data_IF_620198443947
#
_entry.id   IF_620198443947
#
_cell.length_a   1.000
_cell.length_b   1.000
_cell.length_c   1.000
_cell.angle_alpha   90.00
_cell.angle_beta   90.00
_cell.angle_gamma   90.00
#
_symmetry.space_group_name_H-M   'P 1'
#
loop_
_entity.id
_entity.type
_entity.pdbx_description
1 polymer ?
#
# COMPACT_ATOMS: atom_id res chain seq x y z
N UNK A 1 13.57 -59.48 19.49
CA UNK A 1 13.71 -58.05 19.48
C UNK A 1 13.47 -57.49 18.16
N UNK A 2 12.64 -56.83 17.72
CA UNK A 2 12.06 -55.82 17.10
C UNK A 2 11.63 -54.54 17.24
N UNK A 3 12.49 -53.73 16.95
CA UNK A 3 12.07 -52.64 16.69
C UNK A 3 13.08 -51.83 15.44
N UNK A 4 13.09 -52.74 14.60
CA UNK A 4 13.46 -51.80 13.17
C UNK A 4 12.82 -51.08 12.67
N UNK A 5 11.64 -50.69 12.42
CA UNK A 5 10.65 -50.14 11.99
C UNK A 5 10.77 -48.69 12.82
N UNK A 6 10.87 -48.51 14.05
CA UNK A 6 10.59 -47.03 14.71
C UNK A 6 11.88 -45.84 14.75
N UNK A 7 12.55 -46.34 14.07
CA UNK A 7 14.65 -46.09 13.75
C UNK A 7 14.25 -45.51 12.45
N UNK A 8 14.07 -46.50 11.83
CA UNK A 8 13.81 -45.97 9.98
C UNK A 8 12.47 -44.81 9.87
N UNK A 9 11.17 -44.77 10.64
CA UNK A 9 10.60 -43.34 10.65
C UNK A 9 11.15 -42.58 11.21
N UNK A 10 12.28 -42.28 12.41
CA UNK A 10 13.49 -41.14 12.72
C UNK A 10 13.97 -40.28 11.54
N UNK A 11 14.86 -41.07 10.51
CA UNK A 11 15.36 -41.09 9.56
C UNK A 11 14.71 -40.33 8.16
N UNK A 12 13.22 -40.54 8.10
CA UNK A 12 12.48 -40.21 6.96
C UNK A 12 11.74 -39.00 7.54
N UNK A 13 11.71 -38.45 8.94
CA UNK A 13 11.09 -37.44 9.41
C UNK A 13 11.66 -36.65 9.30
N UNK A 14 13.21 -35.62 8.48
CA UNK A 14 13.32 -34.86 8.13
C UNK A 14 13.49 -34.49 7.42
N UNK A 15 13.52 -35.78 5.93
CA UNK A 15 13.10 -35.50 4.63
C UNK A 15 11.73 -35.31 4.07
N UNK A 16 10.67 -35.86 5.28
CA UNK A 16 9.16 -35.65 4.94
C UNK A 16 8.93 -33.82 5.45
N UNK A 17 10.07 -33.43 6.66
CA UNK A 17 9.67 -32.07 6.92
C UNK A 17 10.24 -31.34 5.42
N UNK A 18 11.70 -31.56 5.53
CA UNK A 18 12.16 -31.01 3.87
C UNK A 18 11.19 -31.21 2.86
N UNK A 19 10.63 -31.92 2.48
CA UNK A 19 9.72 -32.43 1.18
C UNK A 19 8.36 -31.38 1.54
N UNK A 20 7.43 -31.54 2.70
CA UNK A 20 6.54 -30.61 2.58
C UNK A 20 6.45 -29.10 2.54
N UNK A 21 7.81 -28.96 3.29
CA UNK A 21 8.28 -27.31 3.24
C UNK A 21 8.68 -27.07 2.04
N UNK A 22 9.14 -27.88 0.98
CA UNK A 22 9.47 -27.60 -0.36
C UNK A 22 8.24 -27.66 -1.23
N UNK A 23 7.48 -27.87 -1.06
CA UNK A 23 6.16 -28.13 -1.91
C UNK A 23 5.07 -27.30 -1.60
N UNK A 24 5.73 -26.64 0.23
CA UNK A 24 4.56 -25.51 0.75
C UNK A 24 5.26 -24.21 -0.19
N UNK A 25 6.39 -24.30 -0.39
CA UNK A 25 7.22 -23.26 -0.63
C UNK A 25 6.86 -23.63 -2.53
N UNK A 26 7.03 -24.52 -3.05
CA UNK A 26 6.65 -24.52 -4.59
C UNK A 26 5.06 -23.90 -4.65
N UNK A 27 4.40 -24.44 -3.46
CA UNK A 27 2.76 -24.09 -4.00
C UNK A 27 2.75 -21.91 -3.52
N UNK A 28 3.61 -21.69 -2.76
CA UNK A 28 3.46 -20.25 -2.80
C UNK A 28 3.68 -19.78 -4.01
N UNK A 29 5.17 -20.17 -4.56
CA UNK A 29 5.68 -19.75 -5.47
C UNK A 29 5.01 -19.75 -7.08
N UNK A 30 4.10 -20.70 -7.23
CA UNK A 30 3.57 -21.16 -7.99
C UNK A 30 1.98 -19.94 -8.06
N UNK A 31 1.10 -19.94 -6.44
CA UNK A 31 0.09 -18.86 -6.11
C UNK A 31 0.98 -16.93 -6.40
N UNK A 32 2.04 -17.29 -6.02
CA UNK A 32 2.48 -15.67 -6.43
C UNK A 32 2.57 -15.70 -8.11
N UNK A 33 3.10 -16.28 -8.78
CA UNK A 33 3.09 -16.43 -10.48
C UNK A 33 2.06 -16.12 -11.12
N UNK A 34 0.67 -17.18 -10.28
CA UNK A 34 -0.89 -17.15 -10.96
C UNK A 34 -1.56 -15.66 -9.97
N UNK A 35 -1.89 -15.42 -11.47
CA UNK A 35 -2.65 -14.30 -11.27
C UNK A 35 -2.04 -13.13 -10.51
N UNK A 36 -0.56 -12.50 -10.68
CA UNK A 36 0.12 -11.35 -10.15
C UNK A 36 0.15 -11.60 -8.70
N UNK A 37 -0.11 -12.88 -7.98
CA UNK A 37 0.05 -12.83 -6.49
C UNK A 37 -1.42 -11.80 -5.85
N UNK A 38 -2.54 -11.93 -6.86
CA UNK A 38 -3.60 -12.47 -6.48
C UNK A 38 -4.77 -13.37 -5.21
N UNK A 39 -4.09 -14.61 -5.72
CA UNK A 39 -3.97 -15.76 -4.77
C UNK A 39 -3.43 -15.40 -3.40
N UNK A 40 -2.26 -14.50 -3.24
CA UNK A 40 -1.78 -14.35 -1.83
C UNK A 40 -2.87 -13.60 -1.04
N UNK A 41 -3.76 -12.35 -1.46
CA UNK A 41 -4.37 -11.78 -0.87
C UNK A 41 -4.85 -12.07 0.19
N UNK A 42 -6.06 -13.75 0.16
CA UNK A 42 -6.61 -14.10 1.27
C UNK A 42 -5.84 -14.46 2.32
N UNK A 43 -4.65 -14.76 1.91
CA UNK A 43 -3.73 -15.66 2.61
C UNK A 43 -3.03 -14.92 3.66
N UNK A 44 -2.51 -13.64 3.67
CA UNK A 44 -1.78 -12.84 3.84
C UNK A 44 -2.95 -11.74 4.65
N UNK A 45 -3.93 -11.90 4.38
CA UNK A 45 -5.37 -11.13 5.13
C UNK A 45 -5.56 -11.99 6.28
N UNK A 46 -5.74 -13.14 6.36
CA UNK A 46 -5.73 -13.93 7.05
C UNK A 46 -4.56 -14.02 8.35
N UNK A 47 -3.70 -14.64 7.98
CA UNK A 47 -2.18 -13.88 8.50
C UNK A 47 -1.97 -12.79 9.37
N UNK A 48 -2.56 -11.59 8.58
CA UNK A 48 -2.27 -10.17 9.37
C UNK A 48 -3.70 -10.05 10.28
N UNK A 49 -4.36 -10.78 10.59
CA UNK A 49 -5.30 -11.13 11.71
C UNK A 49 -4.74 -10.93 13.03
N UNK A 50 -3.35 -12.01 13.13
CA UNK A 50 -2.48 -12.43 13.95
C UNK A 50 -1.70 -10.93 14.50
N UNK A 51 -1.66 -10.43 15.61
CA UNK A 51 -1.68 -9.34 15.88
C UNK A 51 0.38 -9.34 15.50
N UNK A 52 1.21 -10.44 16.15
CA UNK A 52 2.49 -10.68 15.88
C UNK A 52 2.61 -10.27 14.40
N UNK A 53 2.17 -11.27 13.71
CA UNK A 53 2.46 -11.23 11.86
C UNK A 53 2.27 -9.62 11.43
N UNK A 54 1.01 -9.35 11.87
CA UNK A 54 0.77 -7.73 11.26
C UNK A 54 1.97 -7.09 11.85
N UNK A 55 2.62 -6.70 12.78
CA UNK A 55 3.42 -5.89 13.44
C UNK A 55 4.98 -6.50 12.09
N UNK A 56 4.90 -7.34 11.92
CA UNK A 56 5.95 -8.56 11.20
C UNK A 56 5.84 -7.37 9.73
N UNK A 57 4.51 -7.89 9.08
CA UNK A 57 4.57 -7.52 8.04
C UNK A 57 4.76 -5.53 7.96
N UNK A 58 4.15 -5.13 8.67
CA UNK A 58 4.63 -3.51 8.69
C UNK A 58 5.95 -3.33 8.75
N UNK A 59 6.81 -4.12 9.67
CA UNK A 59 8.21 -3.74 9.64
C UNK A 59 8.98 -3.80 8.11
N UNK A 60 8.65 -5.21 7.95
CA UNK A 60 9.12 -5.44 6.57
C UNK A 60 9.05 -4.83 5.11
N UNK A 61 7.50 -3.95 5.12
CA UNK A 61 7.11 -2.93 4.36
C UNK A 61 7.89 -1.63 4.64
N UNK A 62 8.07 -1.68 6.02
CA UNK A 62 8.88 0.21 6.18
C UNK A 62 10.06 -0.09 5.49
N UNK A 63 10.93 -1.54 5.90
CA UNK A 63 11.92 -1.40 5.46
C UNK A 63 12.81 -1.90 4.27
N UNK A 64 11.66 -2.18 3.65
CA UNK A 64 11.69 -2.16 1.80
C UNK A 64 11.59 -0.65 1.24
N UNK A 65 10.36 0.12 1.73
CA UNK A 65 10.39 1.64 1.42
C UNK A 65 11.40 2.33 1.66
N UNK A 66 12.18 2.75 2.47
CA UNK A 66 13.39 3.32 3.39
C UNK A 66 14.61 3.07 2.72
N UNK A 67 14.58 1.36 2.16
CA UNK A 67 16.21 1.52 1.24
C UNK A 67 15.82 2.06 0.16
N UNK A 68 14.47 1.87 -0.64
CA UNK A 68 14.32 2.00 -2.16
C UNK A 68 14.06 3.60 -2.44
N UNK A 69 13.32 4.47 -0.98
CA UNK A 69 13.15 5.83 -1.67
C UNK A 69 12.74 6.51 -0.16
N UNK A 70 13.91 6.96 0.94
CA UNK A 70 13.91 7.79 1.90
C UNK A 70 12.50 8.57 1.54
N UNK A 71 11.92 9.00 1.01
CA UNK A 71 11.06 10.11 0.53
C UNK A 71 9.80 9.57 0.20
N UNK A 72 9.60 8.59 0.22
CA UNK A 72 8.30 7.90 -0.12
C UNK A 72 8.25 7.31 1.60
N UNK A 73 9.26 6.70 2.19
CA UNK A 73 9.03 6.42 3.43
C UNK A 73 8.42 7.40 4.84
N UNK A 74 8.99 8.68 4.49
CA UNK A 74 8.64 9.60 5.20
C UNK A 74 6.97 10.58 4.69
N UNK A 75 6.70 10.20 3.52
CA UNK A 75 5.39 9.91 2.83
C UNK A 75 4.55 9.41 3.29
N UNK A 76 4.79 8.14 3.39
CA UNK A 76 4.18 6.80 4.23
C UNK A 76 3.74 7.02 5.76
N UNK A 77 4.94 7.52 6.53
CA UNK A 77 4.64 7.13 7.80
C UNK A 77 3.58 8.38 8.02
N UNK A 78 3.99 9.61 7.33
CA UNK A 78 3.15 11.02 7.85
C UNK A 78 1.90 10.76 7.30
N UNK A 79 1.52 9.60 6.25
CA UNK A 79 -0.04 9.38 5.96
C UNK A 79 -0.19 7.99 6.86
N UNK A 80 0.33 7.60 7.50
CA UNK A 80 0.05 6.86 8.81
C UNK A 80 -0.40 7.34 10.03
N UNK A 81 0.04 8.23 10.03
CA UNK A 81 -0.61 9.61 11.31
C UNK A 81 -1.40 9.73 11.26
N UNK A 82 -2.58 9.97 10.24
CA UNK A 82 -4.04 10.05 9.69
C UNK A 82 -4.60 8.90 10.38
N UNK A 83 -4.62 7.91 10.33
CA UNK A 83 -5.54 6.74 10.95
C UNK A 83 -5.69 6.24 9.49
N UNK A 84 -7.05 5.75 9.27
CA UNK A 84 -8.10 4.90 8.31
C UNK A 84 -8.64 6.66 8.14
N UNK A 85 -8.25 7.01 6.96
CA UNK A 85 -9.22 7.95 5.83
C UNK A 85 -10.04 7.62 5.55
N UNK A 86 -11.33 7.76 6.06
CA UNK A 86 -12.65 7.65 5.30
C UNK A 86 -13.64 8.64 4.20
N UNK A 87 -13.16 10.15 4.04
CA UNK A 87 -13.24 10.84 2.99
C UNK A 87 -12.80 11.13 2.11
N UNK A 88 -13.03 11.68 1.19
CA UNK A 88 -12.00 12.54 0.51
C UNK A 88 -11.30 13.94 0.70
N UNK A 89 -12.08 14.80 1.70
CA UNK A 89 -12.02 15.60 2.48
C UNK A 89 -10.26 15.53 3.46
N UNK A 90 -10.59 14.47 3.98
CA UNK A 90 -9.25 14.03 4.94
C UNK A 90 -8.18 13.05 3.88
N UNK A 91 -8.13 12.92 3.16
CA UNK A 91 -7.03 12.27 1.84
C UNK A 91 -6.88 13.68 1.41
N UNK A 92 -7.52 14.60 1.17
CA UNK A 92 -6.76 16.07 0.54
C UNK A 92 -6.01 16.81 1.74
N UNK A 93 -6.39 16.69 2.89
CA UNK A 93 -5.66 17.45 4.06
C UNK A 93 -4.54 16.31 4.65
N UNK A 94 -4.51 14.71 4.54
CA UNK A 94 -3.23 14.20 4.81
C UNK A 94 -2.02 14.39 3.59
N UNK A 95 -2.58 14.74 1.98
CA UNK A 95 -1.68 14.59 0.61
C UNK A 95 -1.22 16.43 1.42
N UNK A 96 -1.79 17.28 2.13
CA UNK A 96 -1.56 18.63 2.08
C UNK A 96 -0.65 18.69 2.64
N UNK A 97 0.39 17.99 3.67
CA UNK A 97 1.20 17.79 4.99
C UNK A 97 2.29 17.40 4.23
N UNK A 98 2.44 16.42 2.83
CA UNK A 98 3.53 16.04 2.43
C UNK A 98 4.06 17.15 1.72
N UNK A 99 5.31 17.28 1.66
CA UNK A 99 6.27 17.94 0.88
C UNK A 99 5.75 17.61 -0.50
N UNK A 100 6.57 18.82 -1.45
CA UNK A 100 6.64 18.21 -3.07
C UNK A 100 6.89 17.02 -3.41
N UNK A 101 8.02 16.61 -3.29
CA UNK A 101 9.33 15.39 -3.51
C UNK A 101 8.27 14.15 -2.74
N UNK A 102 8.02 14.18 -1.42
CA UNK A 102 7.15 12.87 -1.15
C UNK A 102 5.75 12.68 -1.64
N UNK A 103 5.00 14.22 -1.92
CA UNK A 103 3.74 13.72 -2.86
C UNK A 103 4.01 13.08 -4.01
N UNK A 104 4.95 13.47 -4.62
CA UNK A 104 5.73 12.89 -5.73
C UNK A 104 5.42 11.48 -5.79
N UNK A 105 6.78 10.97 -4.89
CA UNK A 105 6.67 9.39 -4.86
C UNK A 105 5.60 8.89 -4.33
N UNK A 106 4.82 10.04 -3.20
CA UNK A 106 3.34 8.98 -2.62
C UNK A 106 2.48 8.31 -3.79
N UNK A 107 2.36 9.09 -4.65
CA UNK A 107 1.62 9.19 -6.14
C UNK A 107 1.89 8.38 -7.30
N UNK A 108 3.05 8.30 -7.03
CA UNK A 108 3.97 7.53 -8.07
C UNK A 108 3.81 5.61 -7.66
N UNK A 109 3.85 5.50 -6.16
CA UNK A 109 3.80 3.97 -5.45
C UNK A 109 2.10 3.64 -5.31
N UNK A 110 1.12 4.73 -5.99
CA UNK A 110 -0.33 4.96 -5.29
C UNK A 110 -0.67 4.61 -6.71
N UNK A 111 -0.08 4.73 -7.63
CA UNK A 111 0.01 4.45 -9.36
C UNK A 111 0.28 2.99 -9.61
N UNK A 112 1.83 2.59 -9.31
CA UNK A 112 2.09 1.42 -9.29
C UNK A 112 0.92 0.36 -9.01
N UNK A 113 0.44 0.64 -7.93
CA UNK A 113 -0.03 0.11 -6.74
C UNK A 113 -1.79 -0.33 -7.75
N UNK A 114 -2.13 0.43 -8.33
CA UNK A 114 -3.61 0.52 -9.42
C UNK A 114 -4.30 1.00 -8.06
N UNK A 115 -4.03 1.34 -7.07
CA UNK A 115 -5.25 1.95 -6.24
C UNK A 115 -5.12 3.31 -6.47
N UNK A 116 -5.32 4.37 -7.17
CA UNK A 116 -5.81 5.31 -7.59
C UNK A 116 -7.15 5.78 -6.44
N UNK A 117 -6.89 6.54 -5.49
CA UNK A 117 -8.14 7.07 -5.07
C UNK A 117 -9.46 7.67 -6.11
N UNK A 118 -10.65 6.98 -5.90
CA UNK A 118 -11.52 7.37 -7.07
C UNK A 118 -11.87 8.56 -6.51
N UNK A 119 -12.40 9.38 -7.66
CA UNK A 119 -12.42 10.86 -7.26
C UNK A 119 -14.11 10.55 -7.84
N UNK A 120 -14.17 11.43 -5.62
CA UNK A 120 -15.39 11.31 -5.53
C UNK A 120 -16.75 12.12 -6.22
N UNK A 121 -16.16 13.47 -6.48
CA UNK A 121 -16.65 14.43 -7.38
C UNK A 121 -17.05 14.57 -8.91
N UNK A 122 -17.84 14.69 -9.38
CA UNK A 122 -17.76 15.18 -10.81
C UNK A 122 -17.39 16.24 -11.10
N UNK A 123 -17.09 17.41 -10.15
CA UNK A 123 -16.34 18.61 -10.01
C UNK A 123 -14.72 18.24 -9.94
N UNK A 124 -14.62 17.75 -9.52
CA UNK A 124 -12.94 16.90 -9.31
C UNK A 124 -12.60 16.52 -10.49
N UNK A 125 -13.69 15.28 -10.87
CA UNK A 125 -13.26 14.72 -11.95
C UNK A 125 -13.01 15.47 -13.48
N UNK A 126 -14.24 17.21 -13.03
CA UNK A 126 -13.82 17.95 -14.25
C UNK A 126 -12.54 18.90 -14.23
N UNK A 127 -12.16 18.95 -12.91
CA UNK A 127 -10.64 19.86 -12.81
C UNK A 127 -9.63 18.32 -12.83
N UNK A 128 -9.82 17.89 -13.05
CA UNK A 128 -8.60 16.60 -13.62
C UNK A 128 -8.47 16.48 -14.82
N UNK A 129 -10.19 16.27 -15.79
CA UNK A 129 -9.88 16.35 -16.95
C UNK A 129 -9.06 17.70 -17.58
N UNK A 130 -9.77 18.57 -16.87
CA UNK A 130 -8.82 19.95 -17.04
C UNK A 130 -7.48 20.50 -16.87
N UNK A 131 -7.16 19.96 -15.80
CA UNK A 131 -5.60 20.01 -15.61
C UNK A 131 -5.01 18.95 -16.21
N UNK A 132 -5.38 17.94 -16.78
CA UNK A 132 -4.43 16.83 -17.65
C UNK A 132 -4.36 17.49 -19.24
N UNK A 133 -4.81 19.02 -20.14
CA UNK A 133 -4.72 19.92 -20.55
C UNK A 133 -4.54 21.09 -20.47
N UNK A 134 -3.57 21.68 -19.56
CA UNK A 134 -2.87 22.87 -19.62
C UNK A 134 -2.64 23.14 -18.67
N UNK A 135 -1.18 23.62 -18.12
CA UNK A 135 -0.89 23.89 -17.15
C UNK A 135 -0.98 25.48 -16.37
N UNK A 136 -0.95 24.93 -14.65
CA UNK A 136 -0.65 26.40 -14.07
C UNK A 136 -1.91 27.47 -13.97
N UNK A 137 -3.03 27.34 -13.21
CA UNK A 137 -3.64 28.87 -12.76
C UNK A 137 -3.18 28.92 -11.09
N UNK A 138 -2.53 29.40 -10.66
CA UNK A 138 -2.22 29.99 -9.56
C UNK A 138 -3.27 30.94 -9.44
N UNK A 139 -4.13 30.65 -8.02
CA UNK A 139 -5.72 31.35 -7.73
C UNK A 139 -4.71 32.07 -6.92
N UNK A 140 -4.29 33.78 -7.16
CA UNK A 140 -3.90 34.75 -6.15
C UNK A 140 -5.44 34.93 -5.98
N UNK A 141 -5.40 34.57 -4.04
CA UNK A 141 -6.43 35.14 -3.26
C UNK A 141 -5.81 36.59 -3.05
N UNK A 142 -6.64 37.56 -3.74
CA UNK A 142 -6.75 39.10 -3.60
C UNK A 142 -7.67 39.73 -5.05
N UNK A 143 -8.83 39.33 -5.08
CA UNK A 143 -9.60 40.50 -5.79
C UNK A 143 -11.07 40.05 -5.89
N UNK A 144 -11.65 40.76 -4.73
CA UNK A 144 -13.05 40.96 -5.03
C UNK A 144 -13.21 42.13 -4.28
N UNK A 145 -13.30 43.60 -5.12
CA UNK A 145 -13.96 44.88 -4.09
C UNK A 145 -14.74 44.95 -4.35
N UNK A 146 -15.51 45.16 -3.27
CA UNK A 146 -16.60 46.49 -3.06
C UNK A 146 -17.18 47.07 -4.90
N UNK A 147 -18.52 46.89 -4.19
CA UNK A 147 -19.28 47.93 -4.77
C UNK A 147 -20.68 47.25 -5.05
N UNK A 148 -22.13 47.46 -5.02
CA UNK A 148 -21.89 48.30 -4.15
C UNK A 148 -23.90 48.34 -3.71
N UNK A 149 -23.74 49.48 -2.40
CA UNK A 149 -25.34 49.63 -1.86
C UNK A 149 -25.97 50.44 -2.81
N UNK A 150 -27.33 49.90 -3.52
CA UNK A 150 -28.50 50.77 -3.67
C UNK A 150 -29.50 51.08 -3.07
N UNK A 151 -30.39 52.02 -2.64
CA UNK A 151 -31.46 52.80 -2.14
C UNK A 151 -32.65 52.18 -2.23
#
# INVERSE_FOLDING_TARGET
>A
MSTPLAISFLYLLPFIILGSLLLLTLLVFVLARVAGGKALRPIVNQLSKIGFMRRWFQRMSVAAYEKSNPELAGAIKKMQSFGEIKTPEQAQRALAVLTPAERRAYMELVGEQGQMPDPINRDQRRRVERGAQGMIVQQRPGARGRKGKKR
#
